data_IF_612060272434
#
_entry.id   IF_612060272434
#
_cell.length_a   1.000
_cell.length_b   1.000
_cell.length_c   1.000
_cell.angle_alpha   90.00
_cell.angle_beta   90.00
_cell.angle_gamma   90.00
#
_symmetry.space_group_name_H-M   'P 1'
#
loop_
_entity.id
_entity.type
_entity.pdbx_description
1 polymer ?
#
# COMPACT_ATOMS: atom_id res chain seq x y z
N UNK A 1 -40.83 -38.89 -22.07
CA UNK A 1 -39.14 -37.92 -22.98
C UNK A 1 -39.71 -36.54 -22.86
N UNK A 2 -40.62 -36.11 -22.73
CA UNK A 2 -40.57 -34.58 -22.84
C UNK A 2 -39.77 -33.89 -21.29
N UNK A 3 -40.25 -34.59 -20.23
CA UNK A 3 -39.37 -33.96 -18.95
C UNK A 3 -38.05 -34.05 -18.67
N UNK A 4 -37.93 -35.77 -19.02
CA UNK A 4 -36.41 -35.78 -19.15
C UNK A 4 -35.12 -34.99 -20.35
N UNK A 5 -35.73 -34.98 -21.64
CA UNK A 5 -35.26 -34.10 -22.64
C UNK A 5 -35.37 -32.41 -21.20
N UNK A 6 -36.13 -31.70 -21.13
CA UNK A 6 -36.33 -30.59 -20.29
C UNK A 6 -35.02 -30.44 -19.36
N UNK A 7 -34.93 -31.74 -18.51
CA UNK A 7 -34.19 -31.28 -17.35
C UNK A 7 -32.84 -31.85 -18.34
N UNK A 8 -32.11 -32.77 -19.32
CA UNK A 8 -31.26 -32.57 -19.79
C UNK A 8 -30.62 -31.12 -20.43
N UNK A 9 -31.64 -30.29 -20.78
CA UNK A 9 -31.51 -29.33 -21.71
C UNK A 9 -31.19 -27.83 -20.63
N UNK A 10 -32.09 -27.96 -18.97
CA UNK A 10 -31.79 -27.03 -18.30
C UNK A 10 -30.38 -26.73 -18.25
N UNK A 11 -29.03 -27.33 -17.91
CA UNK A 11 -27.72 -27.58 -17.84
C UNK A 11 -27.37 -26.45 -19.06
N UNK A 12 -27.21 -27.05 -20.14
CA UNK A 12 -27.27 -26.64 -21.62
C UNK A 12 -27.19 -25.01 -21.53
N UNK A 13 -28.76 -24.93 -21.23
CA UNK A 13 -29.30 -23.35 -21.37
C UNK A 13 -28.63 -22.24 -20.38
N UNK A 14 -28.64 -23.12 -19.37
CA UNK A 14 -27.56 -22.03 -18.31
C UNK A 14 -26.13 -21.71 -18.39
N UNK A 15 -25.58 -23.34 -18.55
CA UNK A 15 -24.06 -22.80 -19.81
C UNK A 15 -24.19 -21.57 -20.34
N UNK A 16 -25.31 -22.22 -21.65
CA UNK A 16 -25.37 -20.61 -23.19
C UNK A 16 -25.56 -19.60 -22.08
N UNK A 17 -26.16 -19.15 -21.58
CA UNK A 17 -26.55 -17.93 -20.72
C UNK A 17 -24.94 -17.43 -19.90
N UNK A 18 -24.57 -18.21 -19.16
CA UNK A 18 -23.32 -18.05 -18.92
C UNK A 18 -22.19 -17.74 -19.70
N UNK A 19 -22.30 -17.93 -20.80
CA UNK A 19 -21.20 -17.92 -21.47
C UNK A 19 -21.53 -16.62 -22.53
N UNK A 20 -22.69 -16.63 -22.83
CA UNK A 20 -22.67 -15.52 -23.45
C UNK A 20 -23.25 -13.79 -22.60
N UNK A 21 -23.27 -14.25 -21.04
CA UNK A 21 -23.08 -13.10 -20.19
C UNK A 21 -21.39 -12.72 -20.00
N UNK A 22 -20.81 -13.57 -19.81
CA UNK A 22 -19.24 -13.59 -19.89
C UNK A 22 -18.81 -13.06 -21.32
N UNK A 23 -19.15 -13.18 -22.35
CA UNK A 23 -18.86 -12.74 -23.85
C UNK A 23 -19.65 -11.44 -23.62
N UNK A 24 -20.46 -10.84 -23.30
CA UNK A 24 -21.25 -9.66 -23.18
C UNK A 24 -20.11 -8.93 -22.00
N UNK A 25 -19.85 -9.88 -21.21
CA UNK A 25 -18.74 -8.42 -19.89
C UNK A 25 -17.24 -7.83 -20.61
N UNK A 26 -17.05 -9.82 -21.61
CA UNK A 26 -15.79 -9.10 -21.82
C UNK A 26 -16.15 -8.17 -23.05
N UNK A 27 -17.33 -8.26 -24.35
CA UNK A 27 -17.15 -7.29 -25.10
C UNK A 27 -17.57 -5.93 -24.56
N UNK A 28 -18.09 -5.21 -23.00
CA UNK A 28 -18.47 -3.80 -22.41
C UNK A 28 -17.04 -3.98 -21.66
N UNK A 29 -16.28 -4.34 -21.64
CA UNK A 29 -15.02 -3.92 -20.91
C UNK A 29 -13.95 -3.81 -21.96
N UNK A 30 -14.30 -4.57 -23.42
CA UNK A 30 -13.21 -3.96 -24.61
C UNK A 30 -13.82 -2.59 -25.63
N UNK A 31 -14.81 -2.38 -25.03
CA UNK A 31 -16.24 -1.50 -25.70
C UNK A 31 -16.56 0.15 -24.76
N UNK A 32 -15.32 0.12 -23.76
CA UNK A 32 -15.22 1.79 -23.25
C UNK A 32 -14.24 2.61 -23.72
N UNK A 33 -14.90 3.98 -23.79
CA UNK A 33 -13.90 4.59 -24.73
C UNK A 33 -12.72 4.53 -24.87
N UNK A 34 -12.27 4.39 -25.73
CA UNK A 34 -11.13 3.66 -26.24
C UNK A 34 -9.91 4.98 -26.17
N UNK A 35 -10.10 6.20 -26.38
CA UNK A 35 -9.77 7.31 -26.59
C UNK A 35 -8.99 8.16 -25.28
N UNK A 36 -7.67 8.28 -25.10
CA UNK A 36 -7.41 9.49 -24.41
C UNK A 36 -8.18 10.53 -24.69
N UNK A 37 -8.92 11.49 -23.84
CA UNK A 37 -8.69 13.14 -24.08
C UNK A 37 -7.68 13.87 -24.83
N UNK A 38 -7.64 14.55 -26.33
CA UNK A 38 -6.48 15.12 -26.53
C UNK A 38 -5.71 15.93 -25.61
N UNK A 39 -4.53 15.58 -25.17
CA UNK A 39 -3.56 16.44 -24.23
C UNK A 39 -3.52 17.92 -24.92
N UNK A 40 -4.05 18.86 -24.04
CA UNK A 40 -4.12 20.21 -23.78
C UNK A 40 -3.15 21.01 -24.03
N UNK A 41 -1.78 20.17 -24.34
CA UNK A 41 -0.62 20.74 -23.91
C UNK A 41 -0.06 20.60 -25.38
N UNK A 42 0.17 22.30 -26.58
CA UNK A 42 0.88 22.20 -27.09
C UNK A 42 2.24 21.65 -27.44
N UNK A 43 3.11 21.87 -26.44
CA UNK A 43 4.39 21.79 -25.67
C UNK A 43 4.86 20.23 -25.44
N UNK A 44 5.78 19.75 -26.30
CA UNK A 44 6.61 18.36 -25.92
C UNK A 44 6.53 18.22 -24.57
N UNK A 45 6.26 16.29 -24.08
CA UNK A 45 6.26 16.30 -23.01
C UNK A 45 7.18 16.37 -21.72
N UNK A 46 7.47 17.12 -20.55
CA UNK A 46 8.69 17.38 -19.84
C UNK A 46 8.93 15.80 -19.19
N UNK A 47 9.96 15.52 -19.67
CA UNK A 47 11.13 14.23 -19.09
C UNK A 47 10.84 14.97 -17.33
N UNK A 48 11.32 15.54 -17.29
CA UNK A 48 11.74 16.16 -15.82
C UNK A 48 10.58 16.03 -15.05
N UNK A 49 9.40 16.65 -15.39
CA UNK A 49 8.21 16.10 -15.21
C UNK A 49 7.82 15.19 -14.35
N UNK A 50 7.77 14.01 -16.35
CA UNK A 50 7.95 12.57 -15.60
C UNK A 50 8.60 11.91 -14.71
N UNK A 51 9.67 12.24 -14.77
CA UNK A 51 10.78 11.66 -13.57
C UNK A 51 10.28 12.01 -11.95
N UNK A 52 9.48 13.28 -11.86
CA UNK A 52 9.56 13.83 -10.68
C UNK A 52 8.07 12.47 -9.82
N UNK A 53 7.26 12.82 -10.97
CA UNK A 53 5.98 11.96 -11.19
C UNK A 53 5.96 10.93 -10.92
N UNK A 54 6.90 9.84 -11.10
CA UNK A 54 7.36 8.85 -11.63
C UNK A 54 8.31 8.38 -10.30
N UNK A 55 8.72 9.22 -9.32
CA UNK A 55 9.18 9.55 -7.85
C UNK A 55 8.07 9.50 -6.93
N UNK A 56 6.87 9.99 -7.11
CA UNK A 56 5.94 10.40 -6.42
C UNK A 56 5.19 8.90 -6.45
N UNK A 57 5.13 8.57 -7.60
CA UNK A 57 4.45 7.23 -7.77
C UNK A 57 4.66 5.84 -7.38
N UNK A 58 6.34 5.92 -6.71
CA UNK A 58 7.06 4.63 -6.71
C UNK A 58 7.13 4.01 -7.56
N UNK A 59 7.06 4.69 -9.23
CA UNK A 59 7.12 3.08 -10.45
C UNK A 59 8.57 2.12 -9.80
N UNK A 60 9.86 2.63 -9.60
CA UNK A 60 10.81 1.69 -9.28
C UNK A 60 10.46 0.97 -8.38
N UNK A 61 9.85 1.00 -7.19
CA UNK A 61 10.04 -0.02 -5.81
C UNK A 61 8.93 -0.56 -6.21
N UNK A 62 7.80 -0.63 -7.45
CA UNK A 62 7.02 -2.32 -8.06
C UNK A 62 7.71 -2.64 -8.82
N UNK A 63 8.67 -1.87 -9.87
CA UNK A 63 8.95 -2.28 -11.07
C UNK A 63 10.22 -2.10 -10.82
N UNK A 64 10.97 -2.67 -9.75
CA UNK A 64 12.27 -3.21 -9.77
C UNK A 64 12.26 -4.36 -8.90
N UNK A 65 12.67 -5.60 -9.02
CA UNK A 65 13.42 -6.75 -8.49
C UNK A 65 14.20 -6.49 -7.21
N UNK A 66 14.21 -7.09 -6.56
CA UNK A 66 15.88 -6.99 -5.12
C UNK A 66 16.76 -7.18 -5.85
N UNK A 67 17.67 -6.89 -6.14
CA UNK A 67 19.16 -6.80 -6.66
C UNK A 67 18.55 -6.25 -8.37
N UNK A 68 17.75 -6.41 -8.77
CA UNK A 68 17.71 -6.48 -10.32
C UNK A 68 18.01 -4.82 -10.63
N UNK A 69 17.82 -4.56 -11.89
CA UNK A 69 17.80 -3.82 -12.80
C UNK A 69 16.53 -2.76 -12.54
N UNK A 70 17.40 -1.68 -12.42
CA UNK A 70 15.92 -0.33 -11.95
C UNK A 70 14.78 -0.28 -13.08
N UNK A 71 13.46 -0.32 -12.77
CA UNK A 71 12.13 -0.43 -13.90
C UNK A 71 12.38 -1.62 -14.50
N UNK A 72 13.26 -2.51 -14.38
CA UNK A 72 13.24 -3.58 -15.16
C UNK A 72 12.04 -4.52 -14.86
N UNK A 73 11.30 -4.69 -14.22
CA UNK A 73 10.65 -5.21 -13.46
C UNK A 73 11.07 -6.55 -12.81
N UNK A 74 10.29 -7.76 -12.67
CA UNK A 74 10.39 -8.74 -12.04
C UNK A 74 10.12 -8.94 -10.60
N UNK A 75 9.95 -7.72 -9.90
CA UNK A 75 9.39 -7.93 -8.35
C UNK A 75 8.17 -9.17 -8.08
N UNK A 76 8.29 -9.79 -7.28
CA UNK A 76 7.47 -10.45 -6.58
C UNK A 76 6.05 -10.01 -5.69
N UNK A 77 5.24 -10.08 -5.99
CA UNK A 77 3.98 -8.78 -5.33
C UNK A 77 3.02 -10.74 -4.53
N UNK A 78 3.31 -10.49 -3.45
CA UNK A 78 2.38 -11.94 -2.88
C UNK A 78 0.85 -11.12 -2.87
N UNK A 79 0.16 -11.94 -3.07
CA UNK A 79 -1.61 -11.71 -2.63
C UNK A 79 -2.06 -12.77 -2.03
N UNK A 80 -3.28 -12.48 -1.28
CA UNK A 80 -4.23 -13.81 -1.13
C UNK A 80 -4.84 -14.54 -2.36
N UNK A 81 -4.35 -14.41 -3.48
CA UNK A 81 -4.87 -14.98 -4.54
C UNK A 81 -3.21 -15.57 -5.29
N UNK A 82 -2.61 -15.48 -4.85
CA UNK A 82 -1.27 -15.98 -5.34
C UNK A 82 -0.41 -14.20 -5.99
N UNK A 83 0.66 -15.06 -6.53
CA UNK A 83 1.91 -14.36 -6.59
C UNK A 83 2.10 -13.17 -8.04
N UNK A 84 1.66 -12.16 -8.02
CA UNK A 84 1.80 -11.32 -9.14
C UNK A 84 2.75 -10.59 -9.64
N UNK A 85 3.71 -10.78 -10.45
CA UNK A 85 4.88 -10.41 -11.23
C UNK A 85 5.30 -8.83 -11.65
N UNK A 86 5.98 -7.47 -11.16
CA UNK A 86 5.88 -6.33 -12.35
C UNK A 86 6.34 -6.78 -13.30
N UNK A 87 5.59 -5.83 -14.48
CA UNK A 87 6.61 -5.73 -15.96
C UNK A 87 7.77 -4.83 -15.90
N UNK A 88 8.14 -5.11 -16.75
CA UNK A 88 9.16 -3.90 -17.25
C UNK A 88 8.86 -2.94 -17.84
N UNK A 89 9.36 -1.85 -17.57
CA UNK A 89 8.87 -0.43 -18.10
C UNK A 89 10.19 0.67 -18.43
N UNK A 90 11.30 -0.13 -18.53
CA UNK A 90 11.98 0.27 -19.61
C UNK A 90 11.55 0.12 -20.92
N UNK A 91 12.41 1.25 -22.12
CA UNK A 91 12.23 1.11 -23.58
C UNK A 91 12.54 -0.04 -24.70
N UNK A 92 12.94 -1.11 -23.64
CA UNK A 92 13.38 -2.64 -24.06
C UNK A 92 12.37 -3.29 -24.81
N UNK A 93 12.41 -4.21 -25.51
CA UNK A 93 11.87 -4.88 -26.28
C UNK A 93 10.61 -5.75 -25.33
N UNK A 94 11.35 -6.19 -24.34
CA UNK A 94 10.60 -6.73 -23.17
C UNK A 94 9.37 -6.23 -22.54
N UNK A 95 9.84 -4.67 -22.21
CA UNK A 95 9.27 -3.78 -21.71
C UNK A 95 7.92 -2.81 -22.43
N UNK A 96 8.60 -1.37 -22.68
CA UNK A 96 7.73 -0.46 -23.43
C UNK A 96 8.09 -0.06 -24.70
N UNK A 97 8.99 -0.46 -25.18
CA UNK A 97 9.73 -0.80 -26.45
C UNK A 97 7.93 -0.42 -27.30
N UNK A 98 7.90 0.48 -28.43
CA UNK A 98 6.61 0.21 -29.40
C UNK A 98 5.22 0.62 -28.43
N UNK A 99 5.68 1.23 -27.55
CA UNK A 99 4.10 1.51 -26.36
C UNK A 99 4.27 3.05 -27.34
N UNK A 100 2.74 3.55 -27.73
CA UNK A 100 2.30 5.12 -27.90
C UNK A 100 2.37 5.73 -26.12
N UNK A 101 2.06 7.11 -25.99
CA UNK A 101 1.73 7.32 -25.49
C UNK A 101 -0.05 7.48 -24.63
N UNK A 102 -0.96 7.10 -26.11
CA UNK A 102 -2.20 6.74 -25.55
C UNK A 102 -2.33 5.16 -25.38
N UNK A 103 -1.26 4.51 -25.15
CA UNK A 103 -1.35 2.56 -24.87
C UNK A 103 -0.85 2.78 -23.55
N UNK A 104 -0.06 3.76 -22.77
CA UNK A 104 0.35 4.58 -22.02
C UNK A 104 -0.36 4.83 -21.10
N UNK A 105 -1.85 5.58 -21.65
CA UNK A 105 -2.58 6.27 -20.90
C UNK A 105 -3.53 4.88 -20.51
N UNK A 106 -4.05 3.95 -21.96
CA UNK A 106 -4.90 2.96 -21.07
C UNK A 106 -4.21 2.35 -20.73
N UNK A 107 -3.40 1.93 -19.98
CA UNK A 107 -2.56 1.11 -19.09
C UNK A 107 -3.10 1.92 -17.71
N UNK A 108 -2.66 2.87 -17.62
CA UNK A 108 -2.55 3.68 -16.57
C UNK A 108 -4.41 3.92 -16.18
N UNK A 109 -4.78 4.29 -16.86
CA UNK A 109 -6.51 4.49 -16.99
C UNK A 109 -7.48 3.67 -17.13
N UNK A 110 -7.26 2.58 -17.74
CA UNK A 110 -7.96 1.64 -18.34
C UNK A 110 -7.51 -0.04 -17.67
N UNK A 111 -6.04 0.28 -16.88
CA UNK A 111 -5.78 -1.12 -16.73
C UNK A 111 -5.95 -1.73 -18.13
N UNK A 112 -5.77 -1.38 -19.08
CA UNK A 112 -5.68 -2.35 -20.37
C UNK A 112 -4.30 -2.17 -20.77
N UNK A 113 -3.67 -3.29 -20.67
CA UNK A 113 -2.28 -3.65 -21.85
C UNK A 113 -2.49 -3.23 -23.33
N UNK A 114 -1.28 -2.60 -24.05
CA UNK A 114 -1.25 -2.68 -25.56
C UNK A 114 -1.69 -3.40 -26.39
N UNK A 115 -1.66 -5.20 -26.19
CA UNK A 115 -2.96 -5.46 -26.73
C UNK A 115 -4.02 -5.88 -26.33
N UNK A 116 -4.82 -4.89 -25.57
CA UNK A 116 -6.23 -4.80 -24.92
C UNK A 116 -6.25 -6.18 -23.98
N UNK A 117 -5.03 -6.86 -23.04
CA UNK A 117 -5.70 -7.60 -22.05
C UNK A 117 -5.57 -6.60 -21.03
N UNK A 118 -6.90 -7.38 -20.11
CA UNK A 118 -7.14 -6.43 -19.14
C UNK A 118 -5.68 -6.86 -17.91
N UNK A 119 -5.56 -5.71 -17.21
CA UNK A 119 -4.18 -5.96 -16.27
C UNK A 119 -4.68 -6.91 -15.19
N UNK A 120 -3.86 -7.47 -14.29
CA UNK A 120 -4.02 -7.94 -12.71
C UNK A 120 -4.40 -6.97 -11.93
N UNK A 121 -5.38 -6.93 -11.08
CA UNK A 121 -5.58 -5.46 -10.29
C UNK A 121 -4.41 -5.70 -8.62
N UNK A 122 -3.43 -6.20 -9.36
CA UNK A 122 -2.15 -5.57 -8.45
C UNK A 122 -1.88 -4.23 -8.92
N UNK A 123 -2.05 -4.02 -10.16
CA UNK A 123 -1.87 -2.70 -10.72
C UNK A 123 -2.40 -1.80 -9.99
N UNK A 124 -2.66 -0.47 -9.29
CA UNK A 124 -3.40 0.28 -8.68
C UNK A 124 -4.34 1.33 -9.70
N UNK A 125 -5.35 0.35 -10.46
CA UNK A 125 -5.78 1.02 -11.67
C UNK A 125 -7.02 1.95 -10.54
N UNK A 126 -7.60 1.59 -9.69
CA UNK A 126 -8.44 2.75 -8.91
C UNK A 126 -7.71 3.96 -8.47
N UNK A 127 -6.17 4.38 -8.78
CA UNK A 127 -5.46 5.06 -8.31
C UNK A 127 -4.88 5.33 -9.31
N UNK A 128 -4.81 5.08 -10.13
CA UNK A 128 -3.56 5.56 -11.51
C UNK A 128 -4.86 6.08 -12.87
N UNK A 129 -6.27 6.01 -12.44
CA UNK A 129 -7.24 6.38 -13.39
C UNK A 129 -7.62 7.85 -13.38
N UNK A 130 -7.08 8.51 -12.19
CA UNK A 130 -7.44 9.93 -11.56
C UNK A 130 -6.10 10.71 -11.96
N UNK A 131 -5.14 9.86 -13.04
CA UNK A 131 -3.83 10.86 -13.41
C UNK A 131 -4.17 11.50 -14.44
N UNK A 132 -3.99 12.39 -15.14
CA UNK A 132 -4.31 13.30 -16.01
C UNK A 132 -4.07 12.85 -17.35
N UNK A 133 -4.30 13.50 -18.39
CA UNK A 133 -3.71 12.79 -19.55
C UNK A 133 -1.98 13.66 -19.69
N UNK A 134 -1.79 14.92 -19.56
CA UNK A 134 -0.58 15.72 -19.40
C UNK A 134 0.29 14.63 -18.83
N UNK A 135 0.29 14.13 -17.27
CA UNK A 135 1.05 13.66 -16.39
C UNK A 135 1.00 12.03 -17.07
N UNK A 136 0.16 11.70 -17.58
CA UNK A 136 0.49 10.39 -18.17
C UNK A 136 1.61 10.61 -19.41
N UNK A 137 1.55 11.21 -20.45
CA UNK A 137 2.42 11.26 -21.40
C UNK A 137 3.77 12.11 -20.72
N UNK A 138 3.56 12.87 -19.47
CA UNK A 138 5.07 13.25 -19.25
C UNK A 138 5.77 11.90 -18.37
N UNK A 139 5.15 11.03 -17.46
CA UNK A 139 5.56 9.72 -17.49
C UNK A 139 5.83 9.11 -18.37
N UNK A 140 5.13 8.34 -19.32
CA UNK A 140 5.20 7.77 -20.68
C UNK A 140 6.84 8.42 -21.26
N UNK A 141 7.06 9.90 -21.63
CA UNK A 141 8.21 10.56 -21.96
C UNK A 141 9.48 10.28 -21.01
N UNK A 142 9.28 10.21 -19.79
CA UNK A 142 10.53 9.52 -18.80
C UNK A 142 10.84 8.37 -19.24
N UNK A 143 9.69 7.60 -18.81
CA UNK A 143 10.35 5.82 -19.17
C UNK A 143 11.39 5.74 -20.27
N UNK A 144 10.90 6.46 -21.44
CA UNK A 144 11.44 6.02 -22.82
C UNK A 144 12.67 6.42 -23.08
N UNK A 145 12.62 7.47 -22.43
CA UNK A 145 14.41 8.44 -21.83
C UNK A 145 15.15 7.58 -20.92
N UNK A 146 15.09 6.19 -20.51
CA UNK A 146 15.49 5.18 -19.35
C UNK A 146 16.46 4.42 -20.49
N UNK A 147 17.43 3.95 -19.67
CA UNK A 147 18.24 2.91 -20.71
C UNK A 147 17.03 1.39 -20.33
N UNK A 148 17.56 1.01 -21.71
CA UNK A 148 16.54 -0.45 -22.44
C UNK A 148 17.54 -1.45 -21.06
N UNK A 149 16.68 -2.49 -20.62
CA UNK A 149 17.07 -3.28 -19.87
C UNK A 149 16.07 -4.41 -20.07
N UNK A 150 16.97 -5.39 -20.93
CA UNK A 150 16.44 -7.09 -21.46
C UNK A 150 16.21 -7.36 -20.17
N UNK A 151 15.06 -7.95 -19.66
CA UNK A 151 14.16 -8.83 -18.54
C UNK A 151 13.50 -9.90 -18.93
N UNK A 152 13.41 -11.07 -18.80
CA UNK A 152 11.99 -11.83 -19.19
C UNK A 152 11.11 -11.90 -18.87
N UNK A 153 9.51 -11.80 -19.28
CA UNK A 153 8.48 -11.20 -18.20
C UNK A 153 8.48 -12.38 -17.31
N UNK A 154 8.29 -12.45 -16.50
CA UNK A 154 7.90 -13.53 -15.71
C UNK A 154 6.09 -13.75 -15.26
N UNK A 155 5.79 -14.94 -15.59
CA UNK A 155 4.31 -14.90 -15.65
C UNK A 155 4.08 -15.15 -14.29
N UNK A 156 2.67 -14.55 -14.25
CA UNK A 156 1.97 -14.63 -12.60
C UNK A 156 1.48 -15.83 -12.07
N UNK A 157 1.98 -16.15 -10.61
CA UNK A 157 1.64 -17.83 -10.48
C UNK A 157 0.63 -17.12 -9.21
N UNK A 158 -0.88 -17.12 -10.04
CA UNK A 158 -2.64 -16.56 -10.05
C UNK A 158 -3.03 -18.33 -9.37
N UNK A 159 -3.71 -18.79 -8.71
CA UNK A 159 -4.60 -19.62 -8.14
C UNK A 159 -5.16 -19.87 -9.29
N UNK A 160 -5.40 -21.04 -9.83
CA UNK A 160 -7.28 -21.73 -10.50
C UNK A 160 -7.64 -20.33 -11.57
N UNK A 161 -8.00 -19.56 -11.46
CA UNK A 161 -8.82 -18.96 -12.42
C UNK A 161 -8.49 -17.42 -12.23
N UNK A 162 -8.14 -17.40 -11.51
CA UNK A 162 -8.06 -15.71 -10.74
C UNK A 162 -7.46 -14.80 -11.72
N UNK A 163 -6.52 -15.49 -12.71
CA UNK A 163 -5.32 -14.34 -13.81
C UNK A 163 -6.22 -14.65 -15.12
N UNK A 164 -7.51 -15.41 -14.64
CA UNK A 164 -8.29 -15.42 -16.57
C UNK A 164 -8.58 -13.53 -16.58
N UNK A 165 -9.10 -13.57 -17.53
CA UNK A 165 -9.41 -12.58 -17.99
C UNK A 165 -11.22 -12.11 -17.89
N UNK A 166 -11.93 -13.52 -18.08
CA UNK A 166 -13.27 -13.32 -17.23
C UNK A 166 -13.33 -12.65 -16.28
N UNK A 167 -12.41 -13.54 -14.95
CA UNK A 167 -12.17 -12.93 -13.59
C UNK A 167 -11.99 -11.40 -13.53
N UNK A 168 -10.91 -11.54 -14.49
CA UNK A 168 -10.54 -9.78 -14.23
C UNK A 168 -11.62 -8.53 -14.23
N UNK A 169 -12.20 -8.78 -15.75
CA UNK A 169 -13.68 -8.41 -16.09
C UNK A 169 -14.81 -8.54 -14.91
N UNK A 170 -14.97 -9.07 -14.12
CA UNK A 170 -15.81 -9.55 -13.21
C UNK A 170 -15.65 -8.28 -11.80
N UNK A 171 -14.12 -8.79 -11.44
CA UNK A 171 -13.75 -7.58 -10.17
C UNK A 171 -13.57 -6.07 -10.88
N UNK A 172 -13.40 -6.19 -12.19
CA UNK A 172 -13.32 -4.63 -12.40
C UNK A 172 -14.46 -4.16 -12.63
N UNK A 173 -15.77 -4.49 -12.77
CA UNK A 173 -16.97 -4.49 -12.56
C UNK A 173 -17.75 -4.23 -11.08
N UNK A 174 -16.73 -4.77 -10.13
CA UNK A 174 -17.48 -4.83 -8.65
C UNK A 174 -16.29 -3.48 -7.88
N UNK A 175 -15.20 -3.30 -8.60
CA UNK A 175 -14.52 -2.60 -7.76
C UNK A 175 -13.85 -1.42 -8.58
N UNK A 176 -14.09 -1.50 -9.75
CA UNK A 176 -13.50 0.06 -10.95
C UNK A 176 -14.36 0.78 -11.60
N UNK A 177 -13.99 1.81 -11.40
CA UNK A 177 -14.90 3.12 -12.00
C UNK A 177 -13.89 4.02 -12.90
N UNK A 178 -13.82 4.01 -14.14
CA UNK A 178 -12.63 4.58 -15.04
C UNK A 178 -13.46 6.28 -14.32
N UNK A 179 -12.20 6.98 -14.34
CA UNK A 179 -12.88 8.57 -14.24
C UNK A 179 -11.14 9.71 -13.86
N UNK A 180 -10.82 9.90 -14.40
CA UNK A 180 -9.66 10.93 -14.46
C UNK A 180 -9.91 12.00 -13.01
N UNK A 181 -9.12 12.28 -12.16
CA UNK A 181 -9.61 13.44 -10.93
C UNK A 181 -10.29 15.04 -11.60
N UNK A 182 -10.81 15.24 -10.85
CA UNK A 182 -11.92 15.98 -10.75
C UNK A 182 -11.84 17.36 -9.90
N UNK A 183 -11.18 18.30 -9.60
CA UNK A 183 -11.18 19.17 -8.87
C UNK A 183 -12.92 19.19 -8.26
N UNK A 184 -12.39 19.52 -6.70
CA UNK A 184 -13.60 19.98 -6.03
C UNK A 184 -14.02 21.23 -5.84
N UNK A 185 -14.85 21.82 -6.65
CA UNK A 185 -15.04 23.47 -6.65
C UNK A 185 -15.42 24.00 -5.41
N UNK A 186 -15.56 23.37 -4.07
CA UNK A 186 -15.56 23.77 -2.83
C UNK A 186 -14.47 23.97 -2.26
N UNK A 187 -13.31 23.70 -2.55
CA UNK A 187 -12.18 23.32 -2.56
C UNK A 187 -10.86 24.49 -2.89
N UNK A 188 -9.66 24.81 -2.36
CA UNK A 188 -8.88 25.49 -2.85
C UNK A 188 -7.99 25.19 -3.69
N UNK A 189 -7.04 25.57 -4.29
CA UNK A 189 -6.00 25.04 -5.84
C UNK A 189 -5.03 23.81 -4.57
N UNK A 190 -4.79 24.69 -3.82
CA UNK A 190 -3.56 23.71 -2.32
C UNK A 190 -3.67 22.14 -2.32
N UNK A 191 -5.52 22.34 -1.80
CA UNK A 191 -6.27 21.11 -1.30
C UNK A 191 -6.50 20.24 -2.70
N UNK A 192 -6.44 20.45 -3.69
CA UNK A 192 -7.00 19.86 -4.48
C UNK A 192 -5.83 18.99 -5.47
N UNK A 193 -5.02 20.15 -5.55
CA UNK A 193 -3.06 19.27 -5.94
C UNK A 193 -3.12 17.95 -4.68
N UNK A 194 -3.18 18.53 -3.48
CA UNK A 194 -3.12 17.14 -2.43
C UNK A 194 -3.44 16.17 -2.53
N UNK A 195 -5.04 16.32 -2.87
CA UNK A 195 -6.06 15.24 -3.13
C UNK A 195 -5.99 14.45 -4.34
N UNK A 196 -5.62 14.77 -5.28
CA UNK A 196 -4.88 14.66 -6.91
C UNK A 196 -3.86 13.37 -6.87
N UNK A 197 -2.44 14.37 -5.95
CA UNK A 197 -1.12 13.44 -6.14
C UNK A 197 -1.90 12.25 -4.76
N UNK A 198 -2.13 12.60 -3.22
CA UNK A 198 -2.55 11.17 -2.77
C UNK A 198 -3.54 10.52 -3.16
N UNK A 199 -4.46 10.25 -3.48
CA UNK A 199 -5.30 9.61 -4.54
C UNK A 199 -5.10 8.73 -5.90
N UNK A 200 -4.62 9.72 -6.39
CA UNK A 200 -3.69 9.13 -7.79
C UNK A 200 -2.63 8.77 -7.34
N UNK A 201 -1.17 9.02 -8.16
CA UNK A 201 0.04 8.92 -8.21
C UNK A 201 0.74 8.20 -6.86
N UNK A 202 0.39 8.25 -5.84
CA UNK A 202 0.94 8.73 -4.56
C UNK A 202 0.25 7.37 -4.05
N UNK A 203 -1.21 6.74 -4.53
CA UNK A 203 -2.19 5.46 -4.48
C UNK A 203 -1.99 5.18 -3.01
N UNK A 204 -2.53 6.24 -1.85
CA UNK A 204 -2.38 5.75 -0.25
C UNK A 204 -2.87 5.01 0.34
N UNK A 205 -4.29 4.96 -0.67
CA UNK A 205 -5.47 4.20 -0.92
C UNK A 205 -5.31 2.79 -0.98
N UNK A 206 -4.03 2.60 -1.85
CA UNK A 206 -3.84 1.38 -2.14
C UNK A 206 -3.03 0.38 -1.01
N UNK A 207 -2.76 0.69 0.05
CA UNK A 207 -2.73 0.26 1.34
C UNK A 207 -3.62 0.17 2.69
N UNK A 208 -4.14 1.56 2.54
CA UNK A 208 -4.68 2.18 3.78
C UNK A 208 -6.28 2.08 3.31
N UNK A 209 -6.88 1.59 2.23
CA UNK A 209 -8.34 1.26 2.06
C UNK A 209 -9.00 0.09 2.77
N UNK A 210 -9.94 -0.10 3.21
CA UNK A 210 -10.70 -1.33 3.60
C UNK A 210 -10.76 -2.49 2.15
N UNK A 211 -10.88 -3.37 1.98
CA UNK A 211 -10.50 -4.56 1.49
C UNK A 211 -11.89 -5.33 1.51
N UNK A 212 -12.65 -5.68 0.75
CA UNK A 212 -12.96 -6.64 0.50
C UNK A 212 -12.93 -7.70 0.17
N UNK A 213 -13.66 -8.97 0.32
CA UNK A 213 -13.10 -10.91 0.25
C UNK A 213 -12.35 -10.85 -1.24
N UNK A 214 -13.09 -10.10 -2.50
CA UNK A 214 -12.33 -9.96 -3.16
C UNK A 214 -11.32 -9.67 -3.56
N UNK A 215 -11.07 -8.94 -2.62
CA UNK A 215 -9.33 -7.83 -2.58
C UNK A 215 -9.60 -6.64 -2.93
N UNK A 216 -10.77 -6.42 -3.88
CA UNK A 216 -11.12 -4.47 -4.36
C UNK A 216 -11.36 -4.10 -3.34
N UNK A 217 -10.76 -2.70 -3.39
CA UNK A 217 -11.02 -1.40 -2.72
C UNK A 217 -12.28 -0.77 -2.55
N UNK A 218 -12.46 0.01 -1.80
CA UNK A 218 -14.10 0.60 -2.08
C UNK A 218 -13.74 2.09 -2.71
N UNK A 219 -12.94 2.57 -3.90
CA UNK A 219 -12.11 3.59 -4.15
C UNK A 219 -11.14 4.52 -3.47
N UNK A 220 -10.81 5.30 -4.29
CA UNK A 220 -9.55 5.81 -4.22
C UNK A 220 -9.41 6.96 -3.23
N UNK A 221 -10.48 7.06 -2.42
CA UNK A 221 -11.11 7.85 -1.36
C UNK A 221 -10.78 7.36 0.13
N UNK A 222 -11.31 5.72 0.15
CA UNK A 222 -11.36 4.44 1.24
C UNK A 222 -9.79 4.99 1.95
N UNK A 223 -10.27 5.04 2.89
CA UNK A 223 -8.85 5.10 3.86
C UNK A 223 -8.84 4.39 5.58
N UNK A 224 -10.05 3.46 5.35
CA UNK A 224 -10.50 2.73 6.62
C UNK A 224 -9.66 2.02 7.34
N UNK A 225 -8.16 1.81 6.39
CA UNK A 225 -7.09 0.68 6.79
C UNK A 225 -7.87 -0.77 6.40
N UNK A 226 -6.58 -1.68 6.80
CA UNK A 226 -6.63 -3.11 6.70
C UNK A 226 -6.08 -3.70 6.75
N UNK A 227 -5.76 -5.45 6.85
CA UNK A 227 -4.75 -6.14 6.74
C UNK A 227 -4.18 -6.26 5.23
N UNK A 228 -2.67 -6.14 4.83
CA UNK A 228 -2.18 -6.28 4.23
C UNK A 228 -1.54 -8.06 3.88
N UNK A 229 -2.61 -8.75 4.16
CA UNK A 229 -2.42 -10.21 3.82
C UNK A 229 -1.50 -10.36 3.32
N UNK A 230 -1.14 -9.97 1.90
CA UNK A 230 0.45 -10.77 1.06
C UNK A 230 1.89 -10.11 1.97
N UNK A 231 1.63 -8.87 2.60
CA UNK A 231 2.57 -8.45 3.51
C UNK A 231 2.79 -9.17 4.85
N UNK A 232 1.60 -9.43 5.55
CA UNK A 232 1.77 -9.44 6.44
C UNK A 232 1.65 -8.11 7.89
N UNK A 233 1.22 -7.14 7.25
CA UNK A 233 1.01 -6.01 8.07
C UNK A 233 -0.47 -5.54 7.58
N UNK A 234 -0.86 -5.00 8.74
CA UNK A 234 -1.26 -3.75 8.87
C UNK A 234 -1.73 -2.52 8.62
N UNK A 235 -2.05 -1.90 7.77
CA UNK A 235 -2.05 -0.51 7.07
C UNK A 235 -3.26 0.06 7.39
N UNK A 236 -2.54 1.25 8.75
CA UNK A 236 -3.62 1.51 9.84
C UNK A 236 -4.89 2.51 9.05
N UNK A 237 -5.86 3.17 9.47
CA UNK A 237 -6.83 4.06 9.10
C UNK A 237 -5.92 5.35 9.35
N UNK A 238 -6.07 6.05 8.08
CA UNK A 238 -5.73 7.76 7.57
C UNK A 238 -6.86 8.46 8.46
N UNK A 239 -8.08 7.62 8.62
CA UNK A 239 -9.57 8.50 9.52
C UNK A 239 -9.61 8.57 11.27
N UNK A 240 -8.77 7.40 11.76
CA UNK A 240 -8.60 7.29 12.80
C UNK A 240 -7.65 8.19 14.04
N UNK A 241 -7.42 9.22 14.74
CA UNK A 241 -6.21 9.88 15.05
C UNK A 241 -5.67 8.86 16.10
N UNK A 242 -5.97 8.17 16.59
CA UNK A 242 -5.66 6.82 17.38
C UNK A 242 -4.75 6.15 16.50
N UNK A 243 -4.78 6.04 15.22
CA UNK A 243 -4.04 5.28 14.51
C UNK A 243 -3.18 6.16 13.32
N UNK A 244 -3.31 5.88 11.87
CA UNK A 244 -2.53 7.03 11.19
C UNK A 244 -3.14 8.28 10.82
N UNK A 245 -3.91 8.68 11.75
CA UNK A 245 -4.56 10.18 11.67
C UNK A 245 -3.84 11.29 11.93
N UNK A 246 -3.61 12.07 10.98
CA UNK A 246 -2.91 13.10 11.01
C UNK A 246 -3.75 14.77 11.09
N UNK A 247 -4.86 14.56 11.17
CA UNK A 247 -5.94 15.62 11.33
C UNK A 247 -5.69 16.90 11.94
N UNK A 248 -4.99 16.53 12.87
CA UNK A 248 -4.38 16.97 14.43
C UNK A 248 -3.11 17.48 14.72
N UNK A 249 -2.61 16.71 13.50
CA UNK A 249 -0.37 17.05 13.42
C UNK A 249 -0.51 18.38 13.05
N UNK A 250 0.52 19.30 13.46
CA UNK A 250 0.97 20.49 13.02
C UNK A 250 1.17 20.59 11.23
N UNK A 251 1.35 21.39 10.58
CA UNK A 251 2.05 21.01 9.11
C UNK A 251 3.57 20.89 9.02
N UNK A 252 4.39 21.27 9.92
CA UNK A 252 5.65 21.22 10.09
C UNK A 252 5.99 19.87 10.30
N UNK A 253 4.70 19.66 11.73
CA UNK A 253 5.66 18.42 11.89
C UNK A 253 5.35 17.01 10.68
N UNK A 254 4.18 16.71 10.17
CA UNK A 254 3.23 16.02 8.91
C UNK A 254 3.96 16.09 7.87
N UNK A 255 5.19 17.16 7.25
CA UNK A 255 5.70 17.76 6.09
C UNK A 255 6.73 17.03 6.06
N UNK A 256 7.60 17.29 7.59
CA UNK A 256 8.83 16.51 8.31
C UNK A 256 8.44 14.92 7.92
N UNK A 257 7.48 14.21 8.35
CA UNK A 257 7.03 12.83 8.32
C UNK A 257 7.31 12.63 7.21
N UNK A 258 6.27 12.93 6.64
CA UNK A 258 6.18 12.51 4.97
C UNK A 258 7.72 12.84 4.32
N UNK A 259 8.39 13.71 4.33
CA UNK A 259 10.19 13.34 3.91
C UNK A 259 10.52 12.85 4.49
N UNK A 260 10.73 12.52 5.45
CA UNK A 260 11.61 11.87 6.23
C UNK A 260 11.24 10.24 7.34
N UNK A 261 10.03 10.09 7.16
CA UNK A 261 9.47 9.21 7.88
C UNK A 261 9.38 9.46 9.62
N UNK A 262 10.36 10.54 9.63
CA UNK A 262 10.09 10.43 10.99
C UNK A 262 9.74 12.02 11.65
N UNK A 263 8.82 12.40 12.67
CA UNK A 263 8.76 13.61 13.10
C UNK A 263 7.99 13.22 14.59
N UNK A 264 8.22 14.03 15.82
CA UNK A 264 7.30 14.04 16.83
C UNK A 264 7.36 12.87 17.57
N UNK A 265 8.32 11.69 17.22
CA UNK A 265 8.28 10.75 18.24
C UNK A 265 7.90 9.47 17.27
N UNK A 266 6.94 9.95 16.28
CA UNK A 266 6.49 9.21 14.91
C UNK A 266 7.27 8.44 14.08
N UNK A 267 7.61 7.19 13.64
CA UNK A 267 8.19 6.43 12.63
C UNK A 267 8.01 6.01 11.69
N UNK A 268 7.82 5.96 10.76
CA UNK A 268 7.16 5.12 9.29
C UNK A 268 8.19 3.75 9.31
N UNK A 269 7.92 2.29 9.16
CA UNK A 269 8.21 1.56 9.39
C UNK A 269 7.42 0.12 8.30
N UNK A 270 8.40 -0.20 8.15
CA UNK A 270 8.02 -1.84 7.32
C UNK A 270 7.51 -1.08 5.77
N UNK A 271 6.19 -1.29 5.13
CA UNK A 271 5.87 -0.84 3.78
C UNK A 271 5.82 0.53 3.87
N UNK A 272 5.51 1.48 4.95
CA UNK A 272 5.70 2.76 4.78
C UNK A 272 6.99 3.20 4.65
N UNK A 273 8.24 2.51 5.07
CA UNK A 273 9.21 3.16 5.27
C UNK A 273 9.51 3.00 3.93
N UNK A 274 9.69 1.99 2.96
CA UNK A 274 10.07 1.81 1.86
C UNK A 274 9.00 3.22 0.74
N UNK A 275 7.74 3.25 1.24
CA UNK A 275 6.96 4.33 0.33
C UNK A 275 7.43 5.60 0.69
N UNK A 276 8.03 6.04 1.79
CA UNK A 276 8.88 7.38 2.14
C UNK A 276 10.28 7.63 1.62
N UNK A 277 11.10 6.13 1.63
CA UNK A 277 12.21 6.65 0.44
C UNK A 277 11.43 6.42 -0.44
N UNK A 278 11.10 5.87 -1.44
CA UNK A 278 10.74 5.35 -3.05
C UNK A 278 10.01 6.49 -3.15
N UNK A 279 9.64 7.41 -2.37
CA UNK A 279 8.39 8.28 -3.00
C UNK A 279 7.93 9.58 -2.28
N UNK A 280 7.89 9.60 -1.17
CA UNK A 280 7.08 11.03 -0.28
C UNK A 280 8.22 11.50 -0.07
N UNK A 281 9.38 10.90 0.53
CA UNK A 281 10.76 11.95 0.20
C UNK A 281 11.18 12.72 -1.28
N UNK A 282 10.67 12.24 -2.06
CA UNK A 282 11.26 13.45 -3.42
C UNK A 282 10.41 14.48 -3.47
N UNK A 283 8.86 14.40 -3.10
CA UNK A 283 7.94 15.34 -2.81
C UNK A 283 8.64 16.87 -2.90
N UNK A 284 8.16 17.75 -3.52
CA UNK A 284 8.47 19.20 -3.12
C UNK A 284 8.12 19.62 -2.33
N UNK A 285 8.31 21.30 -1.91
CA UNK A 285 8.06 22.00 -0.66
C UNK A 285 6.41 21.97 -0.89
N UNK A 286 5.95 22.43 -2.37
CA UNK A 286 4.42 22.97 -2.73
C UNK A 286 3.61 21.37 -1.95
N UNK A 287 4.27 20.12 -2.73
CA UNK A 287 3.30 19.22 -3.44
C UNK A 287 3.21 18.47 -1.29
N UNK A 288 4.39 18.53 -0.99
CA UNK A 288 4.37 18.42 0.35
C UNK A 288 3.38 19.29 1.31
N UNK A 289 3.06 20.51 1.23
CA UNK A 289 2.01 21.29 1.88
C UNK A 289 0.82 20.89 1.34
N UNK A 290 0.71 20.30 -0.16
CA UNK A 290 -0.93 19.75 -0.35
C UNK A 290 -1.24 19.31 0.17
N UNK A 291 -0.26 18.11 -0.33
CA UNK A 291 -0.79 16.98 0.78
C UNK A 291 -0.78 16.77 2.21
N UNK A 292 -0.20 17.27 3.03
CA UNK A 292 -0.43 17.59 4.13
C UNK A 292 -1.93 18.19 4.08
N UNK A 293 -2.02 19.12 3.69
CA UNK A 293 -3.44 20.03 3.99
C UNK A 293 -4.53 19.06 3.48
N UNK A 294 -4.61 18.49 2.43
CA UNK A 294 -5.34 17.28 2.09
C UNK A 294 -5.77 16.29 3.18
N UNK A 295 -4.40 15.85 3.43
CA UNK A 295 -4.17 15.08 4.99
C UNK A 295 -5.23 15.27 6.23
N UNK A 296 -5.01 16.03 6.53
CA UNK A 296 -5.21 16.83 7.74
C UNK A 296 -6.75 17.36 7.46
N UNK A 297 -7.30 17.37 6.44
CA UNK A 297 -8.65 17.37 6.01
C UNK A 297 -9.69 16.36 5.74
N UNK A 298 -9.31 15.41 5.70
CA UNK A 298 -9.51 13.93 5.92
C UNK A 298 -10.75 13.77 7.51
N UNK A 299 -12.06 13.36 7.07
CA UNK A 299 -12.91 12.87 8.01
C UNK A 299 -12.27 12.05 9.28
N UNK A 300 -12.80 12.54 10.39
CA UNK A 300 -12.13 11.41 11.34
C UNK A 300 -13.12 10.68 11.60
N UNK A 301 -12.47 9.62 11.68
CA UNK A 301 -13.18 8.09 11.97
C UNK A 301 -12.95 7.10 12.89
N UNK A 302 -13.29 7.04 13.97
CA UNK A 302 -12.89 5.59 14.57
C UNK A 302 -12.87 4.74 14.51
N UNK A 303 -11.35 4.18 14.58
CA UNK A 303 -11.74 2.27 14.48
C UNK A 303 -11.99 1.63 15.52
N UNK A 304 -12.93 0.86 15.64
CA UNK A 304 -13.27 0.05 16.85
C UNK A 304 -12.04 -0.98 16.96
N UNK A 305 -11.90 -0.59 18.88
CA UNK A 305 -11.20 -1.50 19.40
C UNK A 305 -11.22 -2.59 20.44
N UNK A 306 -10.93 -4.02 20.32
CA UNK A 306 -11.24 -4.70 21.40
C UNK A 306 -11.55 -4.33 22.59
N UNK A 307 -12.31 -3.96 23.80
CA UNK A 307 -12.18 -3.50 25.37
C UNK A 307 -10.75 -4.51 25.82
N UNK A 308 -10.18 -3.49 26.55
CA UNK A 308 -8.96 -4.09 27.40
C UNK A 308 -9.25 -5.07 27.76
N UNK A 309 -8.69 -6.40 28.25
CA UNK A 309 -9.21 -7.55 28.90
C UNK A 309 -8.42 -7.32 30.38
N UNK A 310 -8.95 -8.25 31.50
CA UNK A 310 -8.33 -7.81 32.88
C UNK A 310 -7.04 -8.67 32.57
N UNK A 311 -5.74 -8.43 32.70
CA UNK A 311 -4.50 -9.13 32.36
C UNK A 311 -4.21 -9.98 33.15
N UNK A 312 -3.66 -10.94 32.48
CA UNK A 312 -3.43 -12.47 32.90
C UNK A 312 -1.67 -12.19 34.06
N UNK A 313 -2.03 -12.69 35.09
CA UNK A 313 -0.79 -11.99 36.30
C UNK A 313 0.11 -12.31 35.72
N UNK A 314 0.63 -13.80 35.34
CA UNK A 314 1.30 -14.69 34.71
C UNK A 314 2.19 -14.12 33.28
N UNK A 315 1.20 -13.93 32.76
CA UNK A 315 1.64 -13.23 30.87
C UNK A 315 2.47 -12.08 31.34
N UNK A 316 1.79 -11.44 32.37
CA UNK A 316 2.22 -9.68 32.67
C UNK A 316 3.55 -9.60 33.19
N UNK A 317 3.76 -10.94 34.13
CA UNK A 317 4.78 -10.70 34.74
C UNK A 317 6.24 -11.03 33.88
N UNK A 318 5.67 -12.61 33.22
CA UNK A 318 6.52 -12.88 31.86
C UNK A 318 7.14 -11.61 30.97
N UNK A 319 5.88 -10.95 30.24
CA UNK A 319 5.83 -9.63 29.58
C UNK A 319 7.37 -8.85 30.25
N UNK A 320 7.06 -8.20 31.15
CA UNK A 320 7.68 -7.69 31.99
C UNK A 320 9.18 -8.10 32.20
N UNK A 321 9.20 -9.17 32.24
CA UNK A 321 11.10 -9.65 32.82
C UNK A 321 11.80 -9.98 30.75
N UNK A 322 11.17 -10.22 30.30
CA UNK A 322 11.13 -10.22 28.85
C UNK A 322 11.48 -8.38 28.29
N UNK A 323 10.80 -7.88 28.68
CA UNK A 323 10.64 -6.19 27.91
C UNK A 323 12.21 -6.08 28.53
N UNK A 324 12.50 -6.21 29.81
CA UNK A 324 13.84 -5.61 30.88
C UNK A 324 14.86 -6.39 29.95
N UNK A 325 15.18 -7.76 29.89
CA UNK A 325 15.93 -8.25 29.20
C UNK A 325 16.30 -8.16 28.03
N UNK A 326 15.48 -7.65 26.86
CA UNK A 326 15.29 -7.62 25.75
C UNK A 326 15.07 -5.69 24.70
N UNK A 327 14.56 -5.34 25.73
CA UNK A 327 14.07 -3.98 25.15
C UNK A 327 14.68 -2.92 25.85
N UNK A 328 14.67 -2.77 27.34
CA UNK A 328 14.65 -1.24 28.13
C UNK A 328 16.30 -0.94 27.59
N UNK A 329 17.22 -1.49 27.41
CA UNK A 329 18.39 -1.16 27.32
C UNK A 329 18.24 -0.02 26.11
N UNK A 330 17.40 -0.22 25.10
CA UNK A 330 17.06 0.56 24.27
C UNK A 330 16.02 1.97 24.20
N UNK A 331 14.99 1.37 24.84
CA UNK A 331 13.62 1.99 24.81
C UNK A 331 13.29 2.45 26.14
N UNK A 332 14.07 2.75 26.90
CA UNK A 332 14.36 2.83 28.58
C UNK A 332 13.59 2.04 29.48
N UNK A 333 13.52 2.20 31.16
CA UNK A 333 13.14 1.31 31.84
C UNK A 333 11.31 1.82 31.50
N UNK A 334 10.59 2.79 31.32
CA UNK A 334 9.54 3.31 31.35
C UNK A 334 9.08 3.80 29.84
N UNK A 335 9.37 3.03 28.83
CA UNK A 335 9.42 3.03 27.61
C UNK A 335 9.37 4.35 26.86
N UNK A 336 10.42 5.32 27.61
CA UNK A 336 10.57 6.89 27.12
C UNK A 336 11.24 6.75 25.57
N UNK A 337 11.90 5.96 25.28
CA UNK A 337 13.26 6.38 24.06
C UNK A 337 14.27 6.63 24.69
N UNK A 338 15.29 7.27 23.58
CA UNK A 338 16.41 7.76 23.74
C UNK A 338 16.53 8.84 22.30
N UNK A 339 17.04 9.49 22.25
CA UNK A 339 17.75 10.91 21.44
C UNK A 339 19.01 10.01 20.94
N UNK A 340 19.32 10.85 19.90
CA UNK A 340 20.70 10.69 19.55
C UNK A 340 21.36 11.90 20.15
N UNK A 341 22.78 11.80 19.38
CA UNK A 341 23.57 13.14 19.88
C UNK A 341 23.36 14.81 19.36
N UNK A 342 22.38 14.52 17.86
CA UNK A 342 21.76 15.79 17.45
C UNK A 342 20.20 16.12 18.13
N UNK A 343 19.80 15.64 19.12
CA UNK A 343 18.82 15.73 20.05
C UNK A 343 17.05 14.96 19.06
N UNK A 344 17.78 14.17 17.66
CA UNK A 344 16.93 13.43 17.12
C UNK A 344 16.16 11.99 17.85
N UNK A 345 15.04 11.61 17.47
CA UNK A 345 14.78 9.81 17.89
C UNK A 345 16.02 9.19 17.48
N UNK A 346 16.67 8.64 18.50
CA UNK A 346 17.91 7.34 18.21
C UNK A 346 16.82 6.10 18.29
N UNK A 347 15.79 6.03 19.47
CA UNK A 347 15.51 4.95 19.58
C UNK A 347 13.72 5.07 20.38
N UNK A 348 12.66 4.95 19.52
CA UNK A 348 11.34 5.66 19.66
C UNK A 348 10.61 5.35 21.11
N UNK A 349 10.20 6.30 21.23
CA UNK A 349 9.55 5.97 22.72
C UNK A 349 8.46 5.08 22.39
N UNK A 350 8.45 4.31 22.95
CA UNK A 350 6.93 2.93 23.01
C UNK A 350 5.81 3.44 24.07
N UNK A 351 6.37 4.78 25.23
CA UNK A 351 5.32 5.45 25.84
C UNK A 351 4.30 5.98 24.75
N UNK A 352 2.78 5.86 25.09
CA UNK A 352 2.20 6.92 24.11
C UNK A 352 2.51 6.18 22.14
N UNK A 353 3.10 5.41 22.04
CA UNK A 353 3.26 5.06 20.42
C UNK A 353 2.02 4.26 20.16
N UNK A 354 1.59 5.02 19.24
CA UNK A 354 0.39 4.32 18.24
C UNK A 354 0.52 3.01 18.29
N UNK A 355 1.21 2.98 17.28
CA UNK A 355 1.89 1.12 17.09
C UNK A 355 1.40 0.55 18.18
N UNK A 356 1.68 0.43 19.36
CA UNK A 356 1.66 -0.14 20.53
C UNK A 356 -0.09 -0.58 20.79
N UNK A 357 -0.38 0.95 20.92
CA UNK A 357 -1.92 0.59 21.50
C UNK A 357 -3.28 0.23 19.99
N UNK A 358 -2.66 -0.21 18.59
CA UNK A 358 -3.54 0.31 17.69
C UNK A 358 -4.40 -0.84 18.03
N UNK A 359 -5.72 -1.24 16.99
CA UNK A 359 -6.50 -2.44 17.13
C UNK A 359 -6.29 -3.90 17.16
N UNK A 360 -5.62 -3.70 15.84
CA UNK A 360 -4.86 -4.77 15.63
C UNK A 360 -3.32 -4.93 15.99
N UNK A 361 -2.79 -6.09 17.02
CA UNK A 361 -1.65 -6.02 17.59
C UNK A 361 -0.44 -6.58 16.19
N UNK A 362 -0.67 -6.76 15.44
CA UNK A 362 -0.27 -7.15 13.90
C UNK A 362 1.32 -6.30 14.26
N UNK A 363 1.03 -5.16 13.67
CA UNK A 363 2.17 -4.09 12.94
C UNK A 363 3.29 -4.54 14.56
N UNK A 364 2.87 -3.93 15.71
CA UNK A 364 3.88 -4.10 16.98
C UNK A 364 4.50 -5.60 16.83
N UNK A 365 3.87 -6.82 16.96
CA UNK A 365 4.47 -8.08 16.53
C UNK A 365 5.52 -8.48 15.41
N UNK A 366 5.14 -8.15 14.24
CA UNK A 366 5.81 -7.82 13.12
C UNK A 366 6.85 -7.01 13.27
N UNK A 367 7.26 -6.26 14.15
CA UNK A 367 8.42 -5.07 14.34
C UNK A 367 9.63 -6.20 15.36
N UNK A 368 8.23 -6.47 16.25
CA UNK A 368 9.70 -6.97 17.25
C UNK A 368 10.10 -8.35 16.46
N UNK A 369 9.18 -9.08 15.71
CA UNK A 369 9.46 -10.47 15.08
C UNK A 369 11.07 -10.15 13.86
N UNK A 370 10.79 -8.83 13.21
CA UNK A 370 11.35 -8.78 11.76
C UNK A 370 12.36 -7.53 12.54
N UNK A 371 12.50 -7.15 13.63
CA UNK A 371 13.29 -5.85 13.83
C UNK A 371 12.92 -4.55 12.46
N UNK A 372 14.12 -3.88 12.14
CA UNK A 372 14.14 -2.92 10.84
C UNK A 372 14.74 -1.87 11.12
N UNK A 373 14.50 -1.24 10.20
CA UNK A 373 15.14 0.38 9.82
C UNK A 373 14.15 1.72 9.66
N UNK A 374 14.49 2.52 10.46
CA UNK A 374 13.69 4.09 10.07
C UNK A 374 14.39 4.14 8.53
N UNK A 375 13.72 5.01 7.26
CA UNK A 375 13.79 5.25 6.08
C UNK A 375 15.28 5.98 6.15
N UNK A 376 16.43 5.71 5.23
CA UNK A 376 17.09 6.85 5.55
C UNK A 376 17.20 7.75 4.57
N UNK A 377 17.13 9.13 5.04
CA UNK A 377 16.74 10.62 4.14
C UNK A 377 17.73 10.98 4.17
N UNK A 378 17.84 12.29 3.43
CA UNK A 378 18.74 13.25 3.79
C UNK A 378 18.58 13.86 5.31
N UNK A 379 16.87 13.69 5.75
CA UNK A 379 17.57 14.56 7.44
C UNK A 379 17.38 13.13 7.90
N UNK A 380 17.85 12.23 7.78
CA UNK A 380 18.36 11.17 8.80
C UNK A 380 18.98 9.84 7.88
N UNK A 381 20.09 10.29 7.67
CA UNK A 381 21.15 9.52 6.51
C UNK A 381 21.66 8.00 7.50
N UNK A 382 21.73 7.92 8.73
CA UNK A 382 22.14 6.93 9.40
C UNK A 382 20.67 6.45 10.39
N UNK A 383 19.66 5.90 10.14
CA UNK A 383 18.86 5.57 11.05
C UNK A 383 19.38 3.91 12.06
N UNK A 384 18.92 4.57 13.43
CA UNK A 384 19.46 3.12 14.49
C UNK A 384 18.11 2.25 13.78
N UNK A 385 18.61 0.56 13.90
CA UNK A 385 18.09 -0.69 13.72
C UNK A 385 17.30 -0.94 15.12
N UNK A 386 16.02 -1.40 14.82
CA UNK A 386 16.00 -2.47 15.76
C UNK A 386 16.32 -4.17 15.70
N UNK A 387 16.79 -5.01 16.38
CA UNK A 387 17.33 -6.34 15.71
C UNK A 387 15.88 -7.29 15.86
N UNK A 388 16.28 -8.55 14.95
CA UNK A 388 14.95 -8.92 14.98
C UNK A 388 15.04 -9.90 16.12
N UNK A 389 13.69 -10.20 16.52
CA UNK A 389 13.32 -11.73 17.90
C UNK A 389 12.64 -12.65 17.46
N UNK A 390 12.95 -12.64 15.83
CA UNK A 390 11.88 -14.32 15.76
C UNK A 390 12.70 -15.64 16.00
N UNK A 391 13.85 -15.74 16.15
CA UNK A 391 14.75 -16.81 16.17
C UNK A 391 14.83 -16.56 18.19
N UNK A 392 14.50 -16.07 19.00
CA UNK A 392 14.81 -16.03 20.34
C UNK A 392 13.78 -15.92 21.11
N UNK A 393 12.33 -14.96 20.50
CA UNK A 393 11.06 -15.28 21.41
C UNK A 393 10.15 -16.38 20.91
N UNK A 394 9.72 -17.77 21.37
CA UNK A 394 8.45 -17.85 20.78
C UNK A 394 6.82 -17.51 21.06
N UNK A 395 5.95 -18.04 20.50
CA UNK A 395 4.55 -17.67 20.35
C UNK A 395 3.91 -17.15 21.72
N UNK A 396 4.18 -17.86 22.52
CA UNK A 396 3.97 -17.76 23.89
C UNK A 396 4.58 -16.24 24.91
N UNK A 397 6.42 -15.88 24.29
CA UNK A 397 6.66 -15.18 25.02
C UNK A 397 7.03 -13.73 23.97
N UNK A 398 6.26 -13.98 22.96
CA UNK A 398 6.42 -12.57 22.20
C UNK A 398 4.60 -11.93 22.35
N UNK A 399 3.65 -12.98 22.55
CA UNK A 399 2.46 -12.72 23.07
C UNK A 399 2.36 -12.01 24.71
N UNK A 400 3.48 -12.91 25.24
CA UNK A 400 3.19 -11.75 26.55
C UNK A 400 3.82 -10.53 26.92
N UNK A 401 5.21 -11.16 25.59
CA UNK A 401 5.44 -9.01 26.12
C UNK A 401 5.22 -8.47 25.10
N UNK A 402 4.18 -8.85 24.00
CA UNK A 402 3.24 -7.50 23.15
C UNK A 402 2.21 -6.77 24.41
N UNK A 403 1.54 -7.90 25.31
CA UNK A 403 0.69 -7.69 25.99
C UNK A 403 1.06 -6.75 27.50
N UNK A 404 2.43 -7.45 27.87
CA UNK A 404 3.13 -5.83 28.46
C UNK A 404 3.15 -4.67 27.72
N UNK A 405 3.43 -4.33 26.76
CA UNK A 405 3.78 -3.03 25.80
C UNK A 405 2.44 -2.66 25.59
N UNK A 406 1.17 -3.48 25.45
CA UNK A 406 -0.10 -2.53 25.58
C UNK A 406 -0.31 -2.16 26.34
N UNK A 407 0.22 -2.57 28.15
CA UNK A 407 -0.91 -1.97 29.01
C UNK A 407 0.06 -1.61 29.81
N UNK A 408 1.17 -1.46 29.27
CA UNK A 408 2.47 -0.19 30.02
C UNK A 408 2.94 1.13 29.79
N UNK A 409 3.42 1.96 30.47
CA UNK A 409 3.42 2.92 29.65
C UNK A 409 2.15 3.93 29.32
N UNK A 410 1.17 3.89 29.96
CA UNK A 410 0.17 4.56 30.04
C UNK A 410 -1.27 4.05 28.73
N UNK A 411 -0.53 3.01 28.45
CA UNK A 411 -1.23 1.95 27.45
C UNK A 411 -2.67 1.62 27.86
N UNK A 412 -4.10 1.37 27.52
CA UNK A 412 -4.54 0.47 27.98
C UNK A 412 -5.53 -0.27 26.73
N UNK A 413 -4.43 -1.60 26.12
CA UNK A 413 -5.38 -1.96 24.85
C UNK A 413 -4.75 -3.29 25.21
N UNK A 414 -5.83 -3.88 24.29
CA UNK A 414 -6.74 -5.36 24.72
C UNK A 414 -5.15 -6.48 24.62
N UNK A 415 -4.80 -8.00 25.65
CA UNK A 415 -4.08 -8.46 25.49
C UNK A 415 -4.09 -9.08 23.85
N UNK A 416 -2.51 -9.84 24.00
CA UNK A 416 -2.34 -10.98 22.86
C UNK A 416 -2.07 -11.65 23.12
N UNK A 417 -2.27 -13.19 22.79
CA UNK A 417 -1.71 -14.29 23.12
C UNK A 417 -1.31 -15.03 21.79
N UNK A 418 -1.00 -16.79 22.15
CA UNK A 418 0.03 -16.96 21.63
C UNK A 418 -0.75 -17.62 19.87
N UNK A 419 -2.36 -17.94 20.17
CA UNK A 419 -2.84 -18.25 19.16
C UNK A 419 -3.01 -17.14 17.71
N UNK A 420 -3.24 -15.72 18.58
CA UNK A 420 -3.33 -14.71 17.61
C UNK A 420 -1.76 -14.57 17.03
N UNK A 421 -0.55 -14.54 17.79
CA UNK A 421 0.43 -14.62 17.07
C UNK A 421 0.77 -15.51 16.06
N UNK A 422 0.51 -16.93 16.35
CA UNK A 422 0.48 -18.26 15.15
C UNK A 422 -0.51 -18.01 14.22
N UNK A 423 -1.04 -17.18 14.25
CA UNK A 423 -2.12 -16.92 13.11
C UNK A 423 -1.68 -15.68 12.15
N UNK A 424 -1.21 -14.64 12.74
CA UNK A 424 -0.18 -13.57 12.14
C UNK A 424 0.74 -13.97 11.60
N UNK A 425 1.51 -15.09 11.93
CA UNK A 425 2.47 -15.74 11.06
C UNK A 425 1.93 -17.00 10.21
N UNK A 426 1.17 -17.34 10.53
CA UNK A 426 0.49 -18.80 9.19
C UNK A 426 0.26 -17.35 8.14
N UNK A 427 -0.70 -15.98 8.26
CA UNK A 427 -0.94 -15.27 7.42
C UNK A 427 0.34 -14.49 6.40
N UNK A 428 1.35 -14.37 7.65
CA UNK A 428 2.66 -13.94 6.57
C UNK A 428 3.36 -14.84 5.89
N UNK A 429 3.23 -16.10 6.17
CA UNK A 429 3.28 -17.16 5.57
C UNK A 429 3.14 -17.92 4.65
N UNK A 430 1.65 -17.61 3.91
CA UNK A 430 1.68 -18.41 2.54
C UNK A 430 2.15 -18.07 1.82
N UNK A 431 3.42 -17.40 1.37
CA UNK A 431 4.58 -17.28 0.50
C UNK A 431 4.48 -18.13 -0.51
#
# INVERSE_FOLDING_TARGET
MRRRLLIALAPLAVLAALAALALGLLAWQRGMPDGPPPSTRTAPASVERGAYLAAVGNCAGCHTARGGERLAGGRAIPTPFGTVFSTNLTPDATGLAGWTADDFWRALHLGQSRDGRLLVPAHPITNTTLVTREDADALHAWLQAQPAVAAPRREHELRGLYGSQLAIAAWRALYFKPGVFQPDPARDATWNRGAYLGQGLAHCSACHAGRGFLGGDFGPADFRGGLLAGLGWVAPSLLDPAEAGVQRWPDAMLQRWLRDGQAGGHTAQGPMAEVVLGSTAALNDADLAAMSAWLRALPEQAVTRPQPSEPDPRRRELGARLYKDHCAACHGERGEGRANESGAPAYPALAGSRIVAQASPANLIRVIERGGFAPATPGQPRPYGMPPFAGVLGAGDLAALASHLRQSFGHAAGEVDAVEVLRLRAAAAAR
#
